data_IF_946862459654
#
_entry.id   IF_946862459654
#
_cell.length_a   1.000
_cell.length_b   1.000
_cell.length_c   1.000
_cell.angle_alpha   90.00
_cell.angle_beta   90.00
_cell.angle_gamma   90.00
#
_symmetry.space_group_name_H-M   'P 1'
#
loop_
_entity.id
_entity.type
_entity.pdbx_description
1 polymer ?
#
# COMPACT_ATOMS: atom_id res chain seq x y z
N UNK A 1 5.08 -10.83 -9.11
CA UNK A 1 5.61 -11.07 -7.60
C UNK A 1 5.78 -9.23 -7.91
N UNK A 2 6.25 -8.84 -6.89
CA UNK A 2 6.78 -7.94 -6.84
C UNK A 2 7.18 -7.41 -5.64
N UNK A 3 8.68 -5.96 -5.09
CA UNK A 3 9.22 -5.85 -4.38
C UNK A 3 8.74 -4.59 -3.99
N UNK A 4 8.72 -4.99 -2.40
CA UNK A 4 7.99 -3.55 -1.71
C UNK A 4 8.94 -2.49 -1.60
N UNK A 5 8.86 -1.13 -2.55
CA UNK A 5 9.61 0.22 -2.47
C UNK A 5 9.53 1.22 -1.47
N UNK A 6 8.31 1.33 -0.99
CA UNK A 6 8.07 2.34 -0.50
C UNK A 6 6.80 1.77 1.00
N UNK A 7 6.97 2.38 1.96
CA UNK A 7 5.76 2.24 3.14
C UNK A 7 5.80 3.36 3.88
N UNK A 8 4.66 3.65 5.01
CA UNK A 8 4.58 4.04 5.84
C UNK A 8 3.97 3.32 7.45
N UNK A 9 4.82 3.94 8.26
CA UNK A 9 4.11 3.27 9.56
C UNK A 9 3.06 4.26 9.96
N UNK A 10 2.47 3.84 10.96
CA UNK A 10 1.19 4.35 11.41
C UNK A 10 0.86 3.54 12.62
N UNK A 11 1.40 3.97 14.50
CA UNK A 11 1.78 3.83 15.45
C UNK A 11 0.65 3.91 16.46
N UNK A 12 -0.18 3.15 16.71
CA UNK A 12 -0.50 3.17 18.02
C UNK A 12 -2.23 4.28 18.27
N UNK A 13 -2.82 4.65 19.32
CA UNK A 13 -4.12 5.43 19.38
C UNK A 13 -3.78 6.95 19.38
N UNK A 14 -2.28 7.50 19.39
CA UNK A 14 -1.67 8.32 19.49
C UNK A 14 -1.50 9.45 18.66
N UNK A 15 -0.98 8.51 17.82
CA UNK A 15 -0.82 8.94 16.20
C UNK A 15 -1.98 9.42 15.48
N UNK A 16 -2.05 10.30 16.03
CA UNK A 16 -3.24 11.68 15.25
C UNK A 16 -3.47 11.09 13.51
N UNK A 17 -2.68 10.40 12.18
CA UNK A 17 -2.63 9.61 11.02
C UNK A 17 -3.25 8.81 11.33
N UNK A 18 -3.31 7.80 12.13
CA UNK A 18 -3.94 6.31 12.66
C UNK A 18 -5.18 6.32 12.66
N UNK A 19 -5.82 5.00 11.85
CA UNK A 19 -7.26 5.14 11.94
C UNK A 19 -7.56 4.37 13.94
N UNK A 20 -6.15 3.92 14.56
CA UNK A 20 -6.42 3.33 16.05
C UNK A 20 -6.49 4.81 17.07
N UNK A 21 -6.90 6.26 16.52
CA UNK A 21 -6.84 7.20 17.08
C UNK A 21 -8.44 7.41 17.67
N UNK A 22 -9.27 6.70 16.79
CA UNK A 22 -10.59 7.07 16.89
C UNK A 22 -11.30 5.43 18.10
N UNK A 23 -10.24 4.91 18.81
CA UNK A 23 -10.46 3.50 19.37
C UNK A 23 -10.91 2.42 18.24
N UNK A 24 -10.79 1.57 19.22
CA UNK A 24 -11.71 -0.07 18.33
C UNK A 24 -12.84 0.06 17.53
N UNK A 25 -12.68 -0.29 16.54
CA UNK A 25 -13.73 -0.32 15.68
C UNK A 25 -13.74 -1.53 15.07
N UNK A 26 -14.98 -1.88 14.61
CA UNK A 26 -15.25 -3.05 13.59
C UNK A 26 -14.43 -3.03 13.04
N UNK A 27 -14.27 -2.12 12.00
CA UNK A 27 -13.10 -1.86 10.84
C UNK A 27 -11.46 -2.13 11.33
N UNK A 28 -11.32 -1.28 12.05
CA UNK A 28 -9.98 -1.75 12.63
C UNK A 28 -9.18 -2.16 13.35
N UNK A 29 -10.20 -2.86 14.59
CA UNK A 29 -10.24 -4.03 15.80
C UNK A 29 -8.80 -5.28 15.09
N UNK A 30 -8.46 -5.38 13.91
CA UNK A 30 -7.56 -6.03 13.18
C UNK A 30 -5.97 -5.18 13.90
N UNK A 31 -6.22 -4.50 13.45
CA UNK A 31 -4.73 -3.28 13.86
C UNK A 31 -4.15 -3.85 15.01
N UNK A 32 -4.87 -4.12 15.94
CA UNK A 32 -4.41 -4.75 17.54
C UNK A 32 -4.33 -6.40 17.57
N UNK A 33 -4.65 -7.21 15.92
CA UNK A 33 -4.47 -8.47 16.38
C UNK A 33 -2.79 -9.26 16.03
N UNK A 34 -2.68 -10.20 16.06
CA UNK A 34 -1.41 -10.36 15.49
C UNK A 34 -0.52 -9.95 14.02
N UNK A 35 0.77 -9.87 14.17
CA UNK A 35 1.31 -8.99 13.47
C UNK A 35 1.70 -10.07 11.54
N UNK A 36 1.65 -9.20 10.94
CA UNK A 36 1.77 -10.14 9.90
C UNK A 36 0.27 -10.53 9.10
N UNK A 37 -0.37 -9.83 9.78
CA UNK A 37 -2.12 -10.02 8.96
C UNK A 37 -2.07 -8.40 7.90
N UNK A 38 -2.96 -9.22 7.27
CA UNK A 38 -3.84 -8.18 6.20
C UNK A 38 -4.80 -7.10 6.51
N UNK A 39 -4.79 -5.86 6.65
CA UNK A 39 -5.65 -4.56 6.98
C UNK A 39 -5.45 -4.41 5.81
N UNK A 40 -7.12 -3.93 5.08
CA UNK A 40 -7.70 -3.36 4.23
C UNK A 40 -8.50 -2.43 4.38
N UNK A 41 -8.58 -1.53 3.66
CA UNK A 41 -9.45 -0.34 4.20
C UNK A 41 -10.07 0.42 2.82
N UNK A 42 -11.00 1.40 2.58
CA UNK A 42 -11.55 1.70 1.60
C UNK A 42 -11.18 3.57 1.68
N UNK A 43 -10.62 3.95 0.54
CA UNK A 43 -10.09 5.69 1.13
C UNK A 43 -10.70 6.50 0.02
N UNK A 44 -11.66 7.51 0.33
CA UNK A 44 -12.69 8.15 -0.37
C UNK A 44 -13.78 7.54 -1.00
N UNK A 45 -14.14 6.01 -1.06
CA UNK A 45 -15.00 5.37 -1.74
C UNK A 45 -14.83 4.67 -3.18
N UNK A 46 -13.10 5.34 -3.41
CA UNK A 46 -12.57 4.72 -4.77
C UNK A 46 -11.34 3.77 -4.57
N UNK A 47 -10.59 3.96 -3.40
CA UNK A 47 -9.34 3.12 -3.61
C UNK A 47 -9.12 2.14 -2.49
N UNK A 48 -8.80 0.78 -2.45
CA UNK A 48 -8.40 0.11 -1.23
C UNK A 48 -7.11 0.30 -0.88
N UNK A 49 -6.55 0.66 0.58
CA UNK A 49 -5.62 0.54 0.72
C UNK A 49 -4.81 -0.63 1.55
N UNK A 50 -3.77 -1.08 1.21
CA UNK A 50 -2.71 -2.23 1.72
C UNK A 50 -2.39 -2.16 2.73
N UNK A 51 -2.33 -2.65 4.20
CA UNK A 51 -1.29 -2.28 5.45
C UNK A 51 -1.29 -4.10 5.75
N UNK A 52 0.35 -3.92 6.65
CA UNK A 52 0.45 -4.93 7.07
C UNK A 52 0.59 -4.60 9.09
N UNK A 53 -0.51 -5.47 9.42
CA UNK A 53 -0.19 -5.41 10.96
C UNK A 53 0.86 -5.40 11.63
N UNK A 54 1.77 -4.61 12.37
CA UNK A 54 2.90 -4.71 12.83
C UNK A 54 2.70 -4.41 14.43
N UNK A 55 3.83 -4.64 15.03
CA UNK A 55 3.80 -4.51 16.96
C UNK A 55 3.34 -5.71 17.63
N UNK A 56 3.03 -5.20 18.61
CA UNK A 56 2.44 -6.56 19.71
C UNK A 56 1.15 -6.82 19.41
N UNK A 57 0.55 -7.99 20.48
CA UNK A 57 -1.08 -8.32 20.30
C UNK A 57 -1.64 -7.33 21.03
N UNK A 58 -2.36 -6.76 21.17
CA UNK A 58 -3.41 -5.82 21.82
C UNK A 58 -2.83 -4.12 21.47
N UNK A 59 -1.86 -3.93 20.92
CA UNK A 59 -0.87 -3.03 20.60
C UNK A 59 -1.39 -2.62 19.33
N UNK A 60 -2.09 -1.60 18.41
CA UNK A 60 -2.78 -1.53 17.31
C UNK A 60 -1.74 -0.39 16.63
N UNK A 61 -1.10 -1.33 15.49
CA UNK A 61 0.13 -0.65 14.47
C UNK A 61 -0.06 -1.39 12.95
N UNK A 62 -0.08 -0.59 12.09
CA UNK A 62 0.21 -0.93 10.95
C UNK A 62 1.37 -0.85 9.89
N UNK A 63 2.08 -1.12 9.04
CA UNK A 63 2.78 -0.49 8.10
C UNK A 63 1.79 -0.74 6.70
N UNK A 64 1.56 0.85 5.69
CA UNK A 64 0.87 0.70 4.36
C UNK A 64 2.30 0.89 3.86
N UNK A 65 1.49 -0.09 2.75
CA UNK A 65 2.16 -0.56 1.60
C UNK A 65 2.05 0.55 0.57
N UNK A 66 2.82 1.46 0.30
CA UNK A 66 2.50 3.01 -0.55
C UNK A 66 3.16 2.34 -2.04
N UNK A 67 4.43 1.68 -2.36
CA UNK A 67 4.22 1.56 -3.62
C UNK A 67 5.16 0.25 -3.80
N UNK A 68 5.30 -0.53 -5.03
CA UNK A 68 5.68 -1.87 -4.84
C UNK A 68 6.37 -1.92 -6.34
N UNK A 69 7.81 -2.27 -6.55
CA UNK A 69 8.75 -2.42 -8.22
C UNK A 69 7.83 -3.44 -8.53
N UNK A 70 6.72 -3.63 -9.64
CA UNK A 70 6.70 -5.46 -10.42
C UNK A 70 7.72 -5.65 -10.77
N UNK A 71 8.22 -6.98 -10.47
CA UNK A 71 9.32 -7.94 -10.98
C UNK A 71 8.99 -8.85 -11.41
N UNK A 72 7.23 -9.35 -11.91
CA UNK A 72 6.72 -10.24 -12.62
C UNK A 72 4.93 -9.76 -12.66
N UNK A 73 4.05 -10.40 -14.39
CA UNK A 73 3.30 -9.96 -13.88
C UNK A 73 2.55 -8.78 -14.53
N UNK A 74 3.49 -8.10 -14.92
CA UNK A 74 2.43 -7.16 -15.46
C UNK A 74 1.26 -6.89 -16.13
N UNK A 75 0.81 -7.90 -16.88
CA UNK A 75 -0.27 -7.83 -17.93
C UNK A 75 -1.24 -8.06 -16.80
N UNK A 76 -0.81 -9.17 -15.82
CA UNK A 76 -2.19 -9.36 -14.96
C UNK A 76 -2.09 -7.89 -13.84
N UNK A 77 -1.86 -7.56 -13.50
CA UNK A 77 -1.72 -5.78 -12.86
C UNK A 77 -2.41 -5.04 -13.60
N UNK A 78 -2.02 -5.05 -14.97
CA UNK A 78 -2.98 -3.86 -15.72
C UNK A 78 -4.52 -4.61 -15.75
N UNK A 79 -4.91 -5.87 -16.01
CA UNK A 79 -6.27 -6.20 -16.06
C UNK A 79 -6.68 -6.37 -14.83
N UNK A 80 -6.14 -6.27 -13.43
CA UNK A 80 -6.38 -6.00 -12.31
C UNK A 80 -7.29 -4.42 -12.09
N UNK A 81 -6.01 -3.87 -12.03
CA UNK A 81 -6.21 -2.19 -12.30
C UNK A 81 -7.65 -1.94 -13.16
N UNK A 82 -7.58 -2.34 -14.37
CA UNK A 82 -8.85 -2.00 -15.38
C UNK A 82 -10.52 -2.73 -15.18
N UNK A 83 -10.44 -3.73 -13.78
CA UNK A 83 -11.21 -4.44 -13.21
C UNK A 83 -11.70 -3.04 -11.86
N UNK A 84 -10.79 -2.63 -11.38
CA UNK A 84 -10.98 -1.75 -10.42
C UNK A 84 -11.47 -0.68 -11.06
N UNK A 85 -10.94 0.19 -12.04
CA UNK A 85 -11.50 1.04 -12.70
C UNK A 85 -12.71 1.06 -13.38
N UNK A 86 -13.63 0.08 -13.87
CA UNK A 86 -14.52 -0.02 -14.57
C UNK A 86 -15.42 -0.05 -13.61
N UNK A 87 -15.36 -0.07 -12.37
CA UNK A 87 -16.54 -0.08 -10.86
C UNK A 87 -16.33 1.95 -11.07
N UNK A 88 -15.80 2.37 -11.63
CA UNK A 88 -15.62 4.17 -11.85
C UNK A 88 -16.49 4.54 -12.45
N UNK A 89 -17.16 6.00 -11.82
CA UNK A 89 -18.44 6.50 -13.04
C UNK A 89 -17.84 6.76 -13.93
N UNK A 90 -16.79 7.17 -14.31
CA UNK A 90 -16.15 7.88 -15.44
C UNK A 90 -16.03 6.52 -16.30
N UNK A 91 -15.86 5.63 -15.75
CA UNK A 91 -15.56 4.50 -16.78
C UNK A 91 -17.23 3.50 -17.31
N UNK A 92 -18.64 4.14 -16.66
CA UNK A 92 -19.44 3.35 -16.99
C UNK A 92 -19.65 3.49 -18.19
N UNK A 93 -19.26 4.21 -19.30
CA UNK A 93 -19.57 4.67 -20.30
C UNK A 93 -18.25 3.58 -21.18
N UNK A 94 -19.32 3.39 -22.71
CA UNK A 94 -17.91 2.45 -23.56
C UNK A 94 -16.59 3.55 -23.63
N UNK A 95 -16.83 4.91 -23.99
CA UNK A 95 -15.66 5.71 -24.19
C UNK A 95 -15.05 6.11 -22.88
N UNK A 96 -15.36 5.93 -21.65
CA UNK A 96 -14.94 5.89 -20.55
C UNK A 96 -13.75 4.69 -20.17
N UNK A 97 -14.50 3.48 -19.96
CA UNK A 97 -13.95 2.54 -20.23
C UNK A 97 -12.73 2.26 -21.11
N UNK A 98 -12.96 2.90 -22.72
CA UNK A 98 -11.74 2.64 -23.40
C UNK A 98 -10.66 3.42 -23.18
N UNK A 99 -10.53 4.57 -22.58
CA UNK A 99 -10.10 5.51 -22.37
C UNK A 99 -9.16 5.26 -21.07
N UNK A 100 -9.89 4.52 -19.80
CA UNK A 100 -9.17 4.13 -19.11
C UNK A 100 -8.23 2.76 -19.34
N UNK A 101 -8.71 1.80 -20.12
CA UNK A 101 -7.45 0.85 -21.03
C UNK A 101 -6.35 1.36 -21.79
N UNK A 102 -6.85 2.58 -22.28
CA UNK A 102 -5.72 3.11 -23.12
C UNK A 102 -4.70 4.10 -22.02
N UNK A 103 -5.18 4.33 -20.95
CA UNK A 103 -4.36 5.37 -20.30
C UNK A 103 -3.68 3.65 -19.40
N UNK A 104 -4.06 2.96 -18.93
CA UNK A 104 -3.10 1.79 -18.22
C UNK A 104 -2.40 1.13 -18.90
N UNK A 105 -2.66 0.80 -19.97
CA UNK A 105 -1.92 0.13 -21.18
C UNK A 105 -0.21 0.81 -21.85
N UNK A 106 -0.99 2.08 -21.52
CA UNK A 106 0.02 3.36 -21.77
C UNK A 106 0.92 3.33 -20.53
N UNK A 107 0.58 3.12 -19.03
CA UNK A 107 1.30 3.24 -17.95
C UNK A 107 2.72 2.30 -17.86
N UNK A 108 3.78 3.05 -17.85
CA UNK A 108 5.19 2.19 -17.37
C UNK A 108 5.32 1.46 -16.53
N UNK A 109 5.67 0.05 -16.32
CA UNK A 109 5.29 -1.25 -15.33
C UNK A 109 5.99 -0.43 -14.26
N UNK A 110 7.01 0.14 -13.93
CA UNK A 110 7.53 0.86 -12.88
C UNK A 110 6.39 2.13 -12.10
N UNK A 111 5.13 2.51 -13.09
CA UNK A 111 4.39 3.33 -12.10
C UNK A 111 3.11 2.34 -11.94
N UNK A 112 2.81 0.78 -12.51
CA UNK A 112 2.19 -0.07 -12.28
C UNK A 112 1.28 0.47 -10.89
N UNK A 113 1.72 0.00 -9.63
CA UNK A 113 1.53 0.49 -8.22
C UNK A 113 2.67 1.20 -7.40
N UNK A 114 2.50 2.66 -8.12
CA UNK A 114 3.23 3.21 -7.20
C UNK A 114 2.49 4.27 -6.94
N UNK A 115 1.72 4.03 -5.41
CA UNK A 115 0.71 4.58 -4.66
C UNK A 115 -0.09 3.45 -3.80
N UNK A 116 -0.32 4.11 -3.03
CA UNK A 116 -0.93 3.12 -2.12
C UNK A 116 -2.45 2.57 -3.22
N UNK A 117 -3.44 3.38 -3.47
CA UNK A 117 -4.34 2.44 -4.09
C UNK A 117 -4.36 2.11 -5.73
N UNK A 118 -2.86 2.09 -6.24
CA UNK A 118 -2.70 1.68 -7.09
C UNK A 118 -1.92 -0.18 -7.04
N UNK A 119 -1.33 -0.31 -5.78
CA UNK A 119 -0.62 -1.32 -5.01
C UNK A 119 -1.63 -2.00 -4.85
N UNK A 120 -3.46 -1.87 -4.27
CA UNK A 120 -4.40 -2.86 -3.95
C UNK A 120 -4.89 -3.06 -5.62
N UNK A 121 -4.99 -1.92 -6.18
CA UNK A 121 -5.31 -2.18 -8.01
C UNK A 121 -4.81 -3.19 -8.50
N UNK A 122 -3.30 -2.80 -8.45
CA UNK A 122 -2.68 -3.88 -8.98
C UNK A 122 -2.75 -5.80 -8.68
N UNK A 123 -2.88 -5.91 -7.75
CA UNK A 123 -2.89 -6.70 -6.99
C UNK A 123 -4.24 -7.42 -7.21
N UNK A 124 -5.20 -6.70 -7.38
CA UNK A 124 -7.15 -6.63 -7.18
C UNK A 124 -7.32 -7.38 -5.53
N UNK A 125 -6.35 -6.15 -5.01
CA UNK A 125 -6.67 -6.57 -3.46
C UNK A 125 -7.92 -5.67 -3.00
N UNK A 126 -8.87 -6.43 -2.03
CA UNK A 126 -10.30 -5.30 -1.48
C UNK A 126 -10.61 -5.56 -0.49
N UNK A 127 -11.17 -5.01 0.42
CA UNK A 127 -11.38 -4.85 1.90
C UNK A 127 -12.14 -6.59 2.40
N UNK A 128 -12.28 -7.44 1.26
CA UNK A 128 -12.86 -9.40 1.82
C UNK A 128 -11.91 -9.84 1.78
N UNK A 129 -10.21 -8.88 2.02
CA UNK A 129 -8.75 -9.81 2.16
C UNK A 129 -8.53 -9.26 3.59
N UNK A 130 -9.24 -7.91 4.32
CA UNK A 130 -8.69 -7.60 5.46
C UNK A 130 -8.97 -9.27 6.75
N UNK A 131 -7.74 -10.01 7.61
CA UNK A 131 -7.29 -10.53 8.17
C UNK A 131 -6.73 -12.04 7.83
N UNK A 132 -6.06 -11.64 6.66
CA UNK A 132 -5.56 -12.95 6.02
C UNK A 132 -4.31 -12.76 6.09
N UNK A 133 -3.27 -13.95 6.99
CA UNK A 133 -2.10 -14.12 7.44
C UNK A 133 -1.27 -13.90 6.17
N UNK A 134 -0.10 -13.10 5.86
CA UNK A 134 0.76 -12.55 4.87
C UNK A 134 2.03 -13.61 5.15
N UNK A 135 1.87 -14.44 6.02
CA UNK A 135 3.11 -15.19 6.76
C UNK A 135 2.56 -16.79 6.30
N UNK A 136 1.35 -17.15 6.21
CA UNK A 136 1.19 -18.65 5.71
C UNK A 136 1.20 -18.87 4.29
N UNK A 137 1.85 -20.26 4.31
CA UNK A 137 2.17 -20.36 3.09
C UNK A 137 0.59 -20.90 2.34
N UNK A 138 0.01 -21.30 2.73
CA UNK A 138 -1.22 -21.33 2.24
C UNK A 138 -2.63 -20.45 1.61
N UNK A 139 -1.87 -19.00 2.06
CA UNK A 139 -2.45 -17.32 1.77
C UNK A 139 -2.39 -17.54 0.32
N UNK A 140 -3.35 -17.05 -0.33
CA UNK A 140 -3.38 -16.68 -1.84
C UNK A 140 -2.72 -15.38 -1.92
N UNK A 141 -2.36 -14.37 -0.70
CA UNK A 141 -0.93 -13.32 -0.73
C UNK A 141 -0.16 -13.22 0.33
N UNK A 142 0.93 -13.56 -0.04
CA UNK A 142 2.24 -13.56 1.26
C UNK A 142 3.09 -12.33 0.58
N UNK A 143 3.61 -12.14 2.11
CA UNK A 143 4.68 -11.63 1.89
C UNK A 143 5.91 -12.20 2.31
N UNK A 144 6.76 -12.53 1.51
CA UNK A 144 8.15 -13.35 1.45
C UNK A 144 9.43 -12.43 1.72
N UNK A 145 10.53 -13.05 2.32
CA UNK A 145 11.75 -11.80 2.03
C UNK A 145 12.41 -13.12 1.17
N UNK A 146 12.80 -12.29 0.58
CA UNK A 146 13.91 -12.71 -0.82
C UNK A 146 14.94 -13.68 -0.42
N UNK A 147 15.24 -14.54 -0.86
CA UNK A 147 16.01 -16.14 -0.19
C UNK A 147 17.78 -15.26 -0.88
N UNK A 148 17.33 -14.88 -1.96
CA UNK A 148 18.98 -13.88 -2.22
C UNK A 148 19.36 -13.01 -0.87
N UNK A 149 18.54 -12.19 -0.59
CA UNK A 149 18.75 -11.38 0.30
C UNK A 149 19.29 -11.58 1.83
N UNK A 150 19.50 -12.80 2.08
CA UNK A 150 19.94 -13.24 3.36
C UNK A 150 21.30 -12.83 3.57
N UNK A 151 21.48 -11.20 3.93
CA UNK A 151 22.43 -10.61 4.44
C UNK A 151 22.34 -9.06 4.40
N UNK A 152 21.35 -8.96 3.17
CA UNK A 152 21.74 -7.61 2.73
C UNK A 152 20.24 -7.02 3.02
N UNK A 153 20.02 -6.71 4.05
CA UNK A 153 19.00 -5.62 4.22
C UNK A 153 19.33 -4.79 3.56
N UNK A 154 18.25 -3.83 2.96
CA UNK A 154 18.33 -2.33 1.92
C UNK A 154 19.59 -1.61 2.78
N UNK A 155 20.64 -1.45 2.60
CA UNK A 155 21.38 -1.00 3.26
C UNK A 155 21.06 0.63 3.81
N UNK A 156 21.02 0.93 5.18
CA UNK A 156 20.21 1.91 5.67
C UNK A 156 20.63 3.74 4.71
N UNK A 157 21.79 3.04 4.38
CA UNK A 157 21.71 4.54 3.32
C UNK A 157 20.76 4.83 2.07
N UNK A 158 20.58 3.17 1.67
CA UNK A 158 19.75 3.68 0.61
C UNK A 158 18.48 3.96 0.72
N UNK A 159 18.14 3.55 2.16
CA UNK A 159 16.56 4.55 2.77
C UNK A 159 16.40 5.65 2.72
N UNK A 160 15.77 6.63 2.07
CA UNK A 160 15.24 7.77 2.77
C UNK A 160 14.10 7.86 3.41
N UNK A 161 14.15 9.10 4.31
CA UNK A 161 13.35 8.72 5.62
C UNK A 161 12.92 10.43 5.64
N UNK A 162 11.76 9.89 5.48
CA UNK A 162 10.63 11.83 5.22
C UNK A 162 9.46 11.24 5.78
N UNK A 163 8.59 12.72 5.99
CA UNK A 163 7.50 12.97 6.76
C UNK A 163 6.10 11.98 5.86
N UNK A 164 5.55 11.18 6.26
CA UNK A 164 3.97 10.95 5.43
C UNK A 164 3.59 11.84 4.58
N UNK A 165 3.06 11.11 3.60
CA UNK A 165 1.95 12.02 2.79
C UNK A 165 0.57 11.57 2.61
N UNK A 166 -0.27 13.39 2.61
CA UNK A 166 -1.64 12.91 2.49
C UNK A 166 -1.75 13.05 4.20
N UNK A 167 -1.18 13.27 5.07
CA UNK A 167 -1.83 13.59 6.31
C UNK A 167 -2.01 14.66 6.88
N UNK A 168 -1.67 16.02 6.23
CA UNK A 168 -1.75 16.94 6.64
C UNK A 168 -2.97 17.03 7.94
N UNK A 169 -4.06 16.67 8.33
CA UNK A 169 -5.15 17.02 8.93
C UNK A 169 -4.83 16.26 9.99
N UNK A 170 -3.55 15.76 10.39
CA UNK A 170 -2.87 15.37 11.68
C UNK A 170 -2.48 16.34 12.50
N UNK A 171 -2.38 17.48 11.71
CA UNK A 171 -1.56 18.46 12.63
C UNK A 171 -0.01 18.34 12.38
N UNK A 172 0.45 19.69 12.73
CA UNK A 172 2.25 20.10 12.18
C UNK A 172 3.00 19.00 12.42
N UNK A 173 2.91 18.39 14.07
CA UNK A 173 3.20 17.36 14.92
C UNK A 173 3.69 16.59 13.99
N UNK A 174 2.53 16.05 13.92
CA UNK A 174 2.21 14.16 13.29
C UNK A 174 2.74 14.52 11.82
N UNK A 175 2.17 15.45 11.12
CA UNK A 175 2.57 15.21 9.86
C UNK A 175 4.06 15.46 9.30
N UNK A 176 4.85 16.18 10.17
CA UNK A 176 6.19 16.44 10.20
C UNK A 176 7.06 14.94 10.85
N UNK A 177 6.57 14.03 10.87
CA UNK A 177 6.62 12.56 11.37
C UNK A 177 8.13 12.10 10.77
N UNK A 178 8.99 11.68 10.15
CA UNK A 178 9.77 10.82 9.55
C UNK A 178 9.26 9.44 9.36
N UNK A 179 7.84 9.01 9.44
CA UNK A 179 7.82 7.60 9.12
C UNK A 179 7.38 7.43 7.91
N UNK A 180 8.03 7.39 6.90
CA UNK A 180 8.00 6.95 5.12
C UNK A 180 9.16 6.50 5.44
N UNK A 181 9.35 5.55 3.93
CA UNK A 181 10.94 4.62 4.46
C UNK A 181 10.33 4.44 3.00
N UNK A 182 11.37 4.71 1.86
CA UNK A 182 11.59 4.43 0.43
C UNK A 182 13.09 3.97 -0.12
N UNK A 183 13.00 3.54 -1.27
CA UNK A 183 14.10 3.18 -1.79
C UNK A 183 14.70 4.43 -2.50
N UNK A 184 15.36 5.23 -1.84
CA UNK A 184 16.07 6.18 -2.50
C UNK A 184 16.17 6.24 -4.04
N UNK A 185 15.77 6.90 -4.90
CA UNK A 185 15.25 7.57 -6.35
C UNK A 185 14.95 5.99 -6.98
N UNK A 186 14.45 5.20 -6.18
CA UNK A 186 13.60 4.28 -7.13
C UNK A 186 12.73 4.64 -7.62
N UNK A 187 12.66 3.81 -9.14
CA UNK A 187 11.57 4.40 -10.15
C UNK A 187 10.38 4.35 -9.65
N UNK A 188 9.79 3.53 -9.00
CA UNK A 188 8.65 2.92 -8.54
C UNK A 188 7.99 3.67 -7.42
N UNK A 189 8.80 4.05 -6.54
CA UNK A 189 8.49 5.30 -5.30
C UNK A 189 7.45 6.20 -6.16
N UNK A 190 5.72 6.17 -4.65
CA UNK A 190 5.21 7.20 -5.42
C UNK A 190 5.49 8.66 -5.02
N UNK A 191 4.59 9.46 -5.42
CA UNK A 191 4.56 10.99 -5.22
C UNK A 191 5.48 11.90 -6.58
N UNK A 192 5.44 12.97 -6.22
CA UNK A 192 6.06 13.89 -7.25
C UNK A 192 7.95 13.24 -7.06
N UNK A 193 8.13 13.48 -8.22
CA UNK A 193 9.70 13.15 -8.66
C UNK A 193 10.30 14.50 -8.31
N UNK A 194 11.56 14.89 -7.63
CA UNK A 194 12.11 16.00 -7.78
C UNK A 194 12.60 16.20 -8.85
N UNK A 195 12.56 17.40 -9.53
CA UNK A 195 12.91 17.61 -10.79
C UNK A 195 14.43 17.78 -10.64
#
# INVERSE_FOLDING_TARGET
MARIVEVEAYDGPEDRASHARFGSTRRNAVMAGPPGVLYVYLVYGMYDCLNVVAGAVGAPGAVLIRAVEPLDGAQEMRRARLVVEARRRAARTPEGLAAAEARIAATRVDRLASGPGLVAAAFGIDTSLTGSDLCDEGSTIRLERDAEDVGDLVADAAVEITPRIGIAYAGPDWASRPWRFAIAGHPSVSGPRAR
#
